data_IF_046676663615
#
_entry.id   IF_046676663615
#
_cell.length_a   1.000
_cell.length_b   1.000
_cell.length_c   1.000
_cell.angle_alpha   90.00
_cell.angle_beta   90.00
_cell.angle_gamma   90.00
#
_symmetry.space_group_name_H-M   'P 1'
#
loop_
_entity.id
_entity.type
_entity.pdbx_description
1 polymer ?
#
# COMPACT_ATOMS: atom_id res chain seq x y z
N UNK A 1 13.66 13.53 -10.16
CA UNK A 1 12.69 14.06 -9.94
C UNK A 1 11.02 13.66 -10.65
N UNK A 2 10.01 12.83 -10.71
CA UNK A 2 9.14 12.77 -11.43
C UNK A 2 8.57 13.61 -11.70
N UNK A 3 8.07 14.41 -13.05
CA UNK A 3 7.23 15.55 -12.90
C UNK A 3 5.92 15.46 -12.12
N UNK A 4 5.42 16.37 -11.80
CA UNK A 4 4.06 16.28 -11.12
C UNK A 4 3.30 16.84 -12.39
N UNK A 5 2.48 16.01 -13.02
CA UNK A 5 1.10 16.67 -13.82
C UNK A 5 0.32 16.95 -12.93
N UNK A 6 0.04 18.81 -13.28
CA UNK A 6 -1.00 19.31 -12.43
C UNK A 6 -2.37 18.05 -12.55
N UNK A 7 -2.61 17.82 -11.22
CA UNK A 7 -3.93 16.98 -10.95
C UNK A 7 -5.04 17.85 -11.64
N UNK A 8 -5.40 16.85 -12.67
CA UNK A 8 -6.90 17.69 -13.42
C UNK A 8 -8.17 16.54 -12.98
N UNK A 9 -8.08 15.45 -12.09
CA UNK A 9 -9.44 14.82 -11.98
C UNK A 9 -9.19 14.74 -10.06
N UNK A 10 -10.43 14.71 -9.53
CA UNK A 10 -9.92 14.64 -8.60
C UNK A 10 -9.92 13.37 -7.91
N UNK A 11 -9.90 12.08 -8.89
CA UNK A 11 -8.95 10.85 -8.31
C UNK A 11 -7.19 11.22 -8.46
N UNK A 12 -7.10 11.92 -8.98
CA UNK A 12 -5.43 12.46 -9.48
C UNK A 12 -5.11 13.17 -7.83
N UNK A 13 -5.81 13.55 -6.91
CA UNK A 13 -5.39 14.00 -5.44
C UNK A 13 -5.34 12.08 -4.45
N UNK A 14 -5.77 11.58 -5.06
CA UNK A 14 -6.10 10.36 -3.66
C UNK A 14 -4.25 9.59 -4.31
N UNK A 15 -3.69 9.53 -2.62
CA UNK A 15 -2.53 8.67 -2.57
C UNK A 15 -3.45 7.40 -1.76
N UNK A 16 -2.87 6.46 -2.92
CA UNK A 16 -3.41 4.97 -2.06
C UNK A 16 -2.88 4.68 -0.90
N UNK A 17 -0.95 5.43 -0.75
CA UNK A 17 -0.32 5.18 0.02
C UNK A 17 -0.34 5.61 1.62
N UNK A 18 -1.11 6.95 1.52
CA UNK A 18 -1.56 7.51 2.92
C UNK A 18 -2.13 6.28 3.65
N UNK A 19 -1.16 6.61 4.98
CA UNK A 19 -1.18 5.49 6.04
C UNK A 19 -0.86 4.17 6.31
N UNK A 20 0.35 3.92 5.32
CA UNK A 20 1.37 2.24 5.13
C UNK A 20 2.04 2.78 5.78
N UNK A 21 2.71 3.65 6.48
CA UNK A 21 3.42 3.47 7.40
C UNK A 21 2.84 3.05 9.02
N UNK A 22 2.84 1.91 8.95
CA UNK A 22 1.95 1.20 9.89
C UNK A 22 2.47 -0.07 10.41
N UNK A 23 3.06 -0.54 11.61
CA UNK A 23 3.10 -1.89 12.01
C UNK A 23 1.95 -1.98 13.03
N UNK A 24 2.92 -3.71 13.51
CA UNK A 24 2.16 -4.13 14.67
C UNK A 24 2.09 -3.44 15.99
N UNK A 25 3.44 -2.27 16.23
CA UNK A 25 3.11 -1.44 17.13
C UNK A 25 2.65 -0.31 17.27
N UNK A 26 2.12 0.37 16.21
CA UNK A 26 2.16 1.64 15.61
C UNK A 26 1.34 2.27 14.36
N UNK A 27 0.13 2.49 14.54
CA UNK A 27 -0.59 2.91 13.31
C UNK A 27 -0.35 3.94 12.73
N UNK A 28 -0.60 4.18 11.32
CA UNK A 28 -1.08 5.48 11.23
C UNK A 28 -1.95 5.62 9.89
N UNK A 29 -2.58 4.44 10.44
CA UNK A 29 -3.99 4.00 9.59
C UNK A 29 -4.10 2.75 9.43
N UNK A 30 -3.13 1.52 9.10
CA UNK A 30 -3.37 0.34 8.80
C UNK A 30 -3.55 0.33 7.41
N UNK A 31 -3.44 1.05 6.48
CA UNK A 31 -4.41 0.78 5.21
C UNK A 31 -3.17 0.25 4.01
N UNK A 32 -3.41 -0.42 3.09
CA UNK A 32 -2.66 -1.11 1.98
C UNK A 32 -3.25 -0.06 0.90
N UNK A 33 -1.95 0.04 0.01
CA UNK A 33 -2.20 0.51 -1.49
C UNK A 33 -3.25 -0.28 -2.44
N UNK A 34 -5.04 -0.20 -2.30
CA UNK A 34 -5.54 -0.93 -2.90
C UNK A 34 -5.99 -0.19 -4.16
N UNK A 35 -5.17 -0.77 -5.41
CA UNK A 35 -6.36 -0.38 -6.76
C UNK A 35 -7.43 -1.34 -6.99
N UNK A 36 -8.47 -0.70 -7.09
CA UNK A 36 -9.79 -0.85 -7.13
C UNK A 36 -10.95 0.16 -7.83
N UNK A 37 -12.05 -0.45 -8.06
CA UNK A 37 -13.13 0.43 -8.52
C UNK A 37 -14.10 0.31 -6.74
N UNK A 38 -14.95 1.56 -6.78
CA UNK A 38 -15.44 1.85 -5.73
C UNK A 38 -16.10 0.52 -5.27
N UNK A 39 -16.36 -0.12 -4.38
CA UNK A 39 -17.16 -1.18 -3.60
C UNK A 39 -16.82 -2.26 -4.98
N UNK A 40 -15.57 -2.61 -5.54
CA UNK A 40 -14.80 -3.89 -6.07
C UNK A 40 -15.08 -5.49 -5.42
N UNK A 41 -15.06 -6.14 -5.95
CA UNK A 41 -15.00 -7.54 -5.12
C UNK A 41 -13.36 -7.56 -5.19
N UNK A 42 -12.66 -7.59 -5.62
CA UNK A 42 -11.21 -8.04 -5.84
C UNK A 42 -10.41 -6.39 -5.70
N UNK A 43 -9.29 -6.53 -4.76
CA UNK A 43 -8.19 -5.42 -4.66
C UNK A 43 -6.80 -5.77 -5.14
N UNK A 44 -6.39 -5.02 -6.56
CA UNK A 44 -5.07 -5.14 -6.93
C UNK A 44 -4.02 -4.49 -5.62
N UNK A 45 -3.03 -5.20 -4.60
CA UNK A 45 -2.44 -4.25 -4.04
C UNK A 45 -0.72 -5.06 -4.35
N UNK A 46 0.23 -4.31 -4.33
CA UNK A 46 1.72 -4.43 -4.11
C UNK A 46 1.88 -5.03 -2.85
N UNK A 47 2.84 -6.11 -2.47
CA UNK A 47 3.22 -6.89 -1.23
C UNK A 47 4.54 -6.85 -1.04
N UNK A 48 4.94 -6.36 0.03
CA UNK A 48 6.43 -5.99 0.38
C UNK A 48 7.14 -7.36 1.31
N UNK A 49 6.11 -8.07 1.50
CA UNK A 49 6.42 -9.42 2.35
C UNK A 49 5.45 -10.49 1.73
N UNK A 50 5.76 -11.24 1.14
CA UNK A 50 5.29 -12.12 0.54
C UNK A 50 4.82 -13.19 1.54
N UNK A 51 5.79 -13.47 2.50
CA UNK A 51 5.47 -14.48 3.59
C UNK A 51 4.32 -14.04 4.70
N UNK A 52 3.82 -13.17 4.73
CA UNK A 52 3.12 -12.59 5.93
C UNK A 52 1.23 -12.58 5.12
N UNK A 53 0.30 -13.33 5.65
CA UNK A 53 -1.26 -13.21 5.73
C UNK A 53 -1.93 -12.01 6.56
N UNK A 54 -0.68 -11.13 7.03
CA UNK A 54 -0.83 -9.78 8.10
C UNK A 54 -0.75 -8.14 7.11
N UNK A 55 0.68 -7.88 7.80
CA UNK A 55 0.42 -6.37 6.85
C UNK A 55 1.04 -6.74 5.36
N UNK A 56 0.33 -6.61 4.29
CA UNK A 56 0.84 -7.09 3.08
C UNK A 56 1.96 -5.86 2.53
N UNK A 57 1.81 -4.62 3.04
CA UNK A 57 2.62 -3.52 2.64
C UNK A 57 2.73 -2.78 3.89
N UNK A 58 4.01 -2.72 4.35
CA UNK A 58 4.46 -1.86 4.96
C UNK A 58 5.79 -0.83 4.58
N UNK A 59 5.32 0.54 4.29
CA UNK A 59 6.38 1.32 3.30
C UNK A 59 7.97 1.57 4.45
N UNK A 60 7.47 1.80 6.01
CA UNK A 60 8.66 1.58 6.66
C UNK A 60 9.68 0.58 6.83
N UNK A 61 9.34 -0.80 6.63
CA UNK A 61 9.96 -1.75 7.29
C UNK A 61 10.75 -2.50 5.81
N UNK A 62 11.72 -3.61 6.01
CA UNK A 62 11.60 -4.95 4.96
C UNK A 62 12.44 -3.63 3.87
N UNK A 63 12.61 -2.57 3.75
CA UNK A 63 13.49 -1.78 2.93
C UNK A 63 14.45 -2.52 2.51
N UNK A 64 15.16 -1.86 1.40
CA UNK A 64 16.61 -2.21 0.58
C UNK A 64 18.05 -1.10 1.63
N UNK A 65 18.63 -1.72 1.24
CA UNK A 65 20.24 -0.46 1.85
C UNK A 65 19.62 1.06 1.17
N UNK A 66 19.18 1.56 0.29
CA UNK A 66 18.42 2.68 -0.11
C UNK A 66 17.67 3.52 0.60
N UNK A 67 16.77 2.21 1.71
CA UNK A 67 15.64 2.44 2.17
C UNK A 67 14.31 3.08 2.00
N UNK A 68 14.52 1.57 0.56
CA UNK A 68 13.24 2.09 -0.57
C UNK A 68 12.22 0.27 0.24
N UNK A 69 10.78 0.56 0.02
CA UNK A 69 10.34 -1.17 0.20
C UNK A 69 10.61 -1.64 -1.29
N UNK A 70 10.83 -3.30 -0.92
CA UNK A 70 11.30 -4.09 -1.91
C UNK A 70 9.72 -4.71 -2.62
N UNK A 71 9.40 -4.71 -3.48
CA UNK A 71 8.15 -5.52 -4.43
C UNK A 71 8.40 -6.94 -4.12
N UNK A 72 7.59 -7.68 -3.54
CA UNK A 72 7.90 -9.06 -3.81
C UNK A 72 6.90 -9.67 -4.21
N UNK A 73 6.08 -9.33 -4.26
CA UNK A 73 4.53 -9.61 -5.21
C UNK A 73 3.64 -8.83 -5.65
N UNK A 74 2.86 -8.89 -6.57
CA UNK A 74 1.40 -8.09 -6.88
C UNK A 74 0.07 -9.24 -6.30
N UNK A 75 -0.72 -8.81 -5.53
CA UNK A 75 -1.51 -9.79 -4.74
C UNK A 75 -3.04 -9.38 -5.16
N UNK A 76 -4.00 -10.24 -5.67
CA UNK A 76 -5.11 -10.15 -5.26
C UNK A 76 -5.86 -10.39 -3.86
N UNK A 77 -6.48 -9.60 -2.93
CA UNK A 77 -6.94 -8.93 -1.76
C UNK A 77 -8.14 -8.34 -1.33
N UNK A 78 -8.53 -9.37 -0.46
CA UNK A 78 -9.64 -8.50 -0.17
C UNK A 78 -9.66 -8.16 1.91
N UNK A 79 -8.42 -8.55 2.12
CA UNK A 79 -8.30 -7.81 3.49
C UNK A 79 -8.90 -6.66 3.57
N UNK A 80 -9.64 -6.94 5.09
CA UNK A 80 -10.00 -5.17 5.98
C UNK A 80 -9.39 -4.74 6.56
N UNK A 81 -8.56 -5.58 6.83
CA UNK A 81 -7.59 -4.93 8.23
C UNK A 81 -6.46 -5.84 8.17
N UNK A 82 -5.19 -5.74 8.76
CA UNK A 82 -3.94 -6.74 8.96
C UNK A 82 -4.15 -7.42 10.61
N UNK A 83 -5.53 -6.93 11.43
CA UNK A 83 -5.96 -7.94 12.34
C UNK A 83 -6.98 -9.05 12.26
#
# INVERSE_FOLDING_TARGET
EVPLTPATRPSDWVLTTRGTQSNGTFSRGNNFPATAVPHGFNFWTPVTDAGTLTWLYRWNEHNDADNRPRLQALSLSHQPSPW
#
